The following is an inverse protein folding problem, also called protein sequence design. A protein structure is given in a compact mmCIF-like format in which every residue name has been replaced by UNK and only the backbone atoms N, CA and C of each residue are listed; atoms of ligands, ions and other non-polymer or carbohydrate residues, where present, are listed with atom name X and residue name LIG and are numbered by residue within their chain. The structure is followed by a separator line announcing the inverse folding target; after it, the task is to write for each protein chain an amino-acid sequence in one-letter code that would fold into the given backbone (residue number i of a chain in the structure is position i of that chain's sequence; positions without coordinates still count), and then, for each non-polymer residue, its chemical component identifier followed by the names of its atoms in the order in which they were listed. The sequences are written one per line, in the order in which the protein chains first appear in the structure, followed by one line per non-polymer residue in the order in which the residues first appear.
data_IF_440025445686
#
_entry.id   IF_440025445686
#
_cell.length_a   1.000
_cell.length_b   1.000
_cell.length_c   1.000
_cell.angle_alpha   90.00
_cell.angle_beta   90.00
_cell.angle_gamma   90.00
#
_symmetry.space_group_name_H-M   'P 1'
#
loop_
_entity.id
_entity.type
_entity.pdbx_description
1 polymer ?
#
# COMPACT_ATOMS: atom_id res chain seq x y z
N UNK A 1 2.77 -29.81 5.20
CA UNK A 1 1.67 -29.72 4.13
C UNK A 1 2.68 -28.87 2.65
N UNK A 2 3.30 -28.00 2.59
CA UNK A 2 4.38 -27.85 1.53
C UNK A 2 3.59 -27.23 0.35
N UNK A 3 2.22 -26.70 0.75
CA UNK A 3 2.12 -26.57 -0.84
C UNK A 3 2.28 -25.18 -1.65
N UNK A 4 2.74 -25.41 -2.84
CA UNK A 4 3.05 -24.40 -3.60
C UNK A 4 1.81 -23.45 -4.10
N UNK A 5 2.21 -21.96 -3.35
CA UNK A 5 1.06 -21.18 -4.64
C UNK A 5 1.54 -19.93 -4.69
N UNK A 6 0.95 -18.96 -6.18
CA UNK A 6 1.20 -17.88 -6.44
C UNK A 6 0.47 -16.94 -5.65
N UNK A 7 1.27 -15.75 -5.37
CA UNK A 7 0.99 -14.45 -4.64
C UNK A 7 1.26 -13.51 -5.25
N UNK A 8 0.28 -12.05 -5.04
CA UNK A 8 0.82 -11.12 -5.90
C UNK A 8 0.02 -9.64 -5.13
N UNK A 9 1.24 -9.37 -4.51
CA UNK A 9 1.78 -7.95 -3.65
C UNK A 9 1.51 -6.59 -4.22
N UNK A 10 0.85 -5.59 -3.18
CA UNK A 10 1.43 -4.19 -3.96
C UNK A 10 -0.09 -3.93 -5.25
N UNK A 11 -0.97 -4.55 -5.15
CA UNK A 11 -1.96 -4.51 -6.39
C UNK A 11 -3.04 -2.73 -6.06
N UNK A 12 -2.73 -1.88 -6.69
CA UNK A 12 -3.40 -1.04 -6.36
C UNK A 12 -4.95 -1.25 -6.38
N UNK A 13 -5.78 -0.92 -5.65
CA UNK A 13 -7.41 -0.89 -6.09
C UNK A 13 -8.37 0.59 -5.71
N UNK A 14 -7.74 1.51 -5.12
CA UNK A 14 -8.00 2.63 -5.54
C UNK A 14 -6.89 3.90 -6.17
N UNK A 15 -7.32 5.06 -6.31
CA UNK A 15 -6.37 5.68 -6.36
C UNK A 15 -6.24 6.14 -4.95
N UNK A 16 -4.22 6.96 -5.11
CA UNK A 16 -3.70 7.10 -3.81
C UNK A 16 -4.50 8.67 -3.11
N UNK A 17 -4.94 8.54 -2.04
CA UNK A 17 -6.14 9.45 -1.37
C UNK A 17 -4.66 10.57 -1.05
N UNK A 18 -4.27 11.20 -2.26
CA UNK A 18 -3.69 12.34 -1.25
C UNK A 18 -3.76 13.78 -2.28
N UNK A 19 -3.48 14.84 -1.66
CA UNK A 19 -4.41 16.17 -2.22
C UNK A 19 -5.82 16.30 -1.41
N UNK A 20 -6.90 16.50 -2.65
CA UNK A 20 -8.24 17.06 -2.48
C UNK A 20 -8.65 15.42 -2.62
N UNK A 21 -8.03 14.52 -2.78
CA UNK A 21 -8.57 12.60 -2.49
C UNK A 21 -8.51 12.41 -0.83
N UNK A 22 -7.48 13.14 -0.01
CA UNK A 22 -7.46 12.82 1.43
C UNK A 22 -8.60 12.54 2.01
N UNK A 23 -9.71 13.14 1.79
CA UNK A 23 -10.96 12.83 2.97
C UNK A 23 -12.40 12.59 2.07
N UNK A 24 -11.91 12.45 0.44
CA UNK A 24 -13.08 12.19 -0.61
C UNK A 24 -13.18 10.42 -0.20
N UNK A 25 -14.58 10.02 -0.76
CA UNK A 25 -14.68 8.39 -0.82
C UNK A 25 -13.80 7.85 -1.69
N UNK A 26 -12.93 6.60 -1.94
CA UNK A 26 -11.86 5.92 -2.72
C UNK A 26 -12.49 5.94 -4.47
N UNK A 27 -11.56 6.53 -5.07
CA UNK A 27 -11.77 6.33 -6.78
C UNK A 27 -11.25 5.34 -7.24
N UNK A 28 -11.93 4.34 -8.31
CA UNK A 28 -11.28 3.18 -8.46
C UNK A 28 -10.38 4.04 -9.41
N UNK A 29 -8.86 2.62 -9.51
CA UNK A 29 -8.06 3.08 -10.26
C UNK A 29 -7.95 3.05 -11.72
N UNK A 30 -7.23 3.78 -12.22
CA UNK A 30 -7.43 3.74 -13.97
C UNK A 30 -6.76 2.46 -14.26
N UNK A 31 -7.29 1.89 -15.35
CA UNK A 31 -6.40 0.53 -15.89
C UNK A 31 -5.65 0.76 -16.43
N UNK A 32 -4.61 -0.44 -16.36
CA UNK A 32 -3.07 -0.37 -17.18
C UNK A 32 -2.90 -1.52 -18.20
N UNK A 33 -2.40 -0.48 -18.86
CA UNK A 33 -2.19 -1.95 -20.28
C UNK A 33 -0.98 -2.57 -19.95
N UNK A 34 -0.04 -1.83 -19.28
CA UNK A 34 1.40 -3.24 -18.79
C UNK A 34 1.07 -3.98 -17.64
N UNK A 35 2.04 -5.13 -17.86
CA UNK A 35 2.34 -5.93 -16.90
C UNK A 35 2.75 -5.27 -15.87
N UNK A 36 2.37 -5.18 -14.42
CA UNK A 36 3.14 -4.59 -13.07
C UNK A 36 3.76 -5.67 -12.02
N UNK A 37 4.26 -5.40 -12.00
CA UNK A 37 5.10 -5.74 -11.14
C UNK A 37 4.47 -5.91 -9.45
N UNK A 38 4.38 -7.26 -8.86
CA UNK A 38 3.41 -7.24 -7.73
C UNK A 38 4.11 -8.22 -7.01
N UNK A 39 5.67 -8.07 -6.06
CA UNK A 39 6.62 -9.02 -5.46
C UNK A 39 6.87 -8.31 -3.88
N UNK A 40 5.88 -7.17 -3.92
CA UNK A 40 6.71 -6.39 -2.72
C UNK A 40 5.13 -5.71 -2.12
N UNK A 41 5.13 -5.33 -0.89
CA UNK A 41 4.08 -4.66 -0.45
C UNK A 41 4.07 -3.25 -0.42
N UNK A 42 2.75 -2.93 -0.59
CA UNK A 42 2.53 -1.39 -0.28
C UNK A 42 2.90 -0.97 0.59
N UNK A 43 3.19 0.68 0.37
CA UNK A 43 3.13 1.07 1.52
C UNK A 43 2.08 1.22 2.72
N UNK A 44 2.75 1.50 3.90
CA UNK A 44 1.54 1.35 5.19
C UNK A 44 0.98 2.97 5.30
N UNK A 45 -0.59 2.43 5.87
CA UNK A 45 -1.64 3.90 6.29
C UNK A 45 -0.45 4.93 6.84
N UNK A 46 -0.38 6.16 6.88
CA UNK A 46 -0.31 7.25 7.63
C UNK A 46 -0.59 6.88 9.32
N UNK A 47 -0.22 6.40 10.45
CA UNK A 47 0.05 6.09 11.45
C UNK A 47 0.25 6.46 12.61
N UNK A 48 0.28 7.31 13.71
CA UNK A 48 1.18 7.35 14.80
C UNK A 48 1.80 6.14 15.52
N UNK A 49 3.38 5.91 15.44
CA UNK A 49 3.58 4.42 16.38
C UNK A 49 3.42 5.22 17.78
N UNK A 50 2.45 4.61 18.74
CA UNK A 50 2.08 4.93 20.34
C UNK A 50 3.08 4.24 20.96
N UNK A 51 4.17 3.20 20.68
CA UNK A 51 5.08 2.74 21.47
C UNK A 51 6.44 2.23 21.22
N UNK A 52 6.79 3.44 21.88
CA UNK A 52 8.76 3.97 21.32
C UNK A 52 9.22 2.72 21.72
N UNK A 53 9.69 1.61 21.14
CA UNK A 53 10.54 0.51 21.19
C UNK A 53 11.23 -0.18 19.82
N UNK A 54 10.55 0.39 18.61
CA UNK A 54 11.16 -0.02 17.34
C UNK A 54 11.24 0.97 16.92
N UNK A 55 11.88 2.09 17.40
CA UNK A 55 12.02 3.36 16.21
C UNK A 55 13.15 3.66 15.35
N UNK A 56 13.64 2.79 14.41
CA UNK A 56 14.94 2.59 13.81
C UNK A 56 14.39 2.67 12.24
N UNK A 57 13.58 1.86 12.16
CA UNK A 57 13.17 1.42 10.31
C UNK A 57 11.72 1.98 9.65
N UNK A 58 11.17 2.70 10.71
CA UNK A 58 9.78 3.42 9.86
C UNK A 58 9.69 4.77 9.79
N UNK A 59 11.24 5.64 9.32
CA UNK A 59 11.26 6.97 8.90
C UNK A 59 10.93 6.87 7.14
N UNK A 60 11.56 5.71 6.42
CA UNK A 60 11.27 6.01 4.95
C UNK A 60 10.24 5.89 4.24
N UNK A 61 9.34 4.81 5.24
CA UNK A 61 8.49 3.80 4.02
C UNK A 61 7.09 4.62 5.15
N UNK A 62 7.01 5.60 5.05
CA UNK A 62 6.05 6.80 5.74
C UNK A 62 4.86 7.70 4.44
N UNK A 63 5.51 7.52 3.58
CA UNK A 63 4.72 8.58 2.31
C UNK A 63 3.46 7.97 2.44
N UNK A 64 2.25 8.66 2.14
CA UNK A 64 1.43 8.20 1.34
C UNK A 64 0.58 7.02 0.31
N UNK A 65 0.90 6.21 0.15
CA UNK A 65 -0.36 5.43 -0.34
C UNK A 65 -1.50 4.18 0.63
N UNK A 66 -1.96 4.40 0.91
CA UNK A 66 -3.00 3.09 1.37
C UNK A 66 -3.89 2.93 0.85
N UNK A 67 -3.97 2.34 -0.45
CA UNK A 67 -4.98 1.58 -1.29
C UNK A 67 -4.76 -0.08 -2.10
N UNK A 68 -3.56 -0.75 -1.36
CA UNK A 68 -2.93 -1.90 -2.32
C UNK A 68 -3.54 -3.16 -1.91
N UNK A 69 -3.82 -3.95 -2.03
CA UNK A 69 -4.48 -5.57 -2.04
C UNK A 69 -3.11 -6.38 -1.79
N UNK A 70 -3.34 -7.66 -1.19
CA UNK A 70 -2.21 -8.28 -1.00
C UNK A 70 -2.99 -9.85 -1.27
#
# INVERSE_FOLDING_TARGET
DGREYYQWLGIPYAKPPVGELRFASPKAVKPWDTVRVTSSYGSWCAQTTVYSSMSMFRRLMMTSPSFYLS
#
